data_IF_064548939109
#
_entry.id   IF_064548939109
#
_cell.length_a   1.000
_cell.length_b   1.000
_cell.length_c   1.000
_cell.angle_alpha   90.00
_cell.angle_beta   90.00
_cell.angle_gamma   90.00
#
_symmetry.space_group_name_H-M   'P 1'
#
loop_
_entity.id
_entity.type
_entity.pdbx_description
1 polymer ?
#
# COMPACT_ATOMS: atom_id res chain seq x y z
N UNK A 1 -13.10 34.94 -6.03
CA UNK A 1 -11.44 33.83 -6.05
C UNK A 1 -12.36 33.18 -4.64
N UNK A 2 -12.33 33.61 -3.07
CA UNK A 2 -12.35 33.24 -2.00
C UNK A 2 -12.84 31.79 -1.85
N UNK A 3 -14.08 32.09 -2.51
CA UNK A 3 -15.19 30.89 -2.70
C UNK A 3 -14.71 29.46 -3.23
N UNK A 4 -13.81 29.82 -3.91
CA UNK A 4 -13.43 28.55 -5.23
C UNK A 4 -12.52 27.82 -4.47
N UNK A 5 -11.47 28.54 -3.91
CA UNK A 5 -9.93 27.87 -3.09
C UNK A 5 -10.59 27.28 -1.79
N UNK A 6 -11.59 27.74 -1.01
CA UNK A 6 -12.10 26.62 -0.26
C UNK A 6 -13.02 25.32 -0.58
N UNK A 7 -13.24 25.22 -1.39
CA UNK A 7 -14.11 24.17 -2.20
C UNK A 7 -12.97 23.35 -2.62
N UNK A 8 -12.06 23.92 -3.50
CA UNK A 8 -11.11 23.22 -4.14
C UNK A 8 -9.88 22.52 -2.93
N UNK A 9 -9.79 23.30 -2.01
CA UNK A 9 -9.02 22.33 -0.86
C UNK A 9 -10.11 21.87 0.07
N UNK A 10 -11.39 21.76 -0.04
CA UNK A 10 -12.14 20.82 0.80
C UNK A 10 -12.01 19.49 -0.18
N UNK A 11 -12.52 19.60 -1.50
CA UNK A 11 -12.13 19.04 -2.77
C UNK A 11 -11.02 17.39 -2.38
N UNK A 12 -9.82 17.96 -2.31
CA UNK A 12 -8.76 17.69 -2.29
C UNK A 12 -8.50 16.74 -0.68
N UNK A 13 -8.81 17.91 0.32
CA UNK A 13 -8.96 17.16 1.22
C UNK A 13 -9.93 15.77 1.30
N UNK A 14 -10.77 15.44 0.76
CA UNK A 14 -11.70 14.30 0.38
C UNK A 14 -11.16 13.31 0.29
N UNK A 15 -10.55 13.62 -0.68
CA UNK A 15 -9.68 12.84 -2.39
C UNK A 15 -8.45 12.08 -1.39
N UNK A 16 -7.41 12.94 -0.64
CA UNK A 16 -6.81 12.15 -0.05
C UNK A 16 -7.07 11.61 1.19
N UNK A 17 -8.56 11.35 2.13
CA UNK A 17 -9.14 10.67 2.86
C UNK A 17 -9.68 9.57 2.20
N UNK A 18 -10.36 9.49 0.97
CA UNK A 18 -10.45 8.38 0.38
C UNK A 18 -9.32 7.53 -0.06
N UNK A 19 -8.73 8.12 -0.63
CA UNK A 19 -7.13 7.52 -1.19
C UNK A 19 -6.75 7.02 0.28
N UNK A 20 -6.59 7.00 1.35
CA UNK A 20 -5.93 6.35 2.47
C UNK A 20 -7.03 5.01 2.70
N UNK A 21 -8.47 5.87 3.04
CA UNK A 21 -9.32 4.79 3.32
C UNK A 21 -9.24 3.74 2.26
N UNK A 22 -9.66 3.62 1.21
CA UNK A 22 -9.39 2.72 -0.13
C UNK A 22 -8.08 1.90 0.53
N UNK A 23 -6.78 2.23 0.24
CA UNK A 23 -5.92 1.65 1.01
C UNK A 23 -5.65 0.56 2.02
N UNK A 24 -6.69 1.11 3.02
CA UNK A 24 -6.32 0.42 4.16
C UNK A 24 -7.49 -0.56 4.78
N UNK A 25 -8.95 -0.22 4.13
CA UNK A 25 -10.09 -0.98 4.10
C UNK A 25 -10.64 -2.29 3.24
N UNK A 26 -10.44 -2.00 1.79
CA UNK A 26 -10.29 -3.11 0.72
C UNK A 26 -9.25 -3.68 0.69
N UNK A 27 -9.84 -5.00 0.50
CA UNK A 27 -8.83 -6.38 0.39
C UNK A 27 -8.02 -6.09 -0.96
N UNK A 28 -8.69 -5.17 -1.76
CA UNK A 28 -7.91 -5.00 -3.23
C UNK A 28 -7.30 -3.51 -2.82
N UNK A 29 -6.08 -3.46 -3.46
CA UNK A 29 -5.01 -2.44 -3.27
C UNK A 29 -4.74 -1.22 -4.65
N UNK A 30 -4.53 -0.59 -4.56
CA UNK A 30 -3.83 -0.12 -5.81
C UNK A 30 -2.10 0.28 -5.48
N UNK A 31 -1.56 -0.10 -6.28
CA UNK A 31 -0.21 -0.06 -6.14
C UNK A 31 0.18 0.67 -7.75
N UNK A 32 1.37 1.05 -7.37
CA UNK A 32 2.00 1.32 -8.64
C UNK A 32 3.01 0.44 -9.50
N UNK A 33 3.04 0.10 -10.73
CA UNK A 33 4.10 -1.04 -11.71
C UNK A 33 5.74 -1.15 -10.93
N UNK A 34 5.84 0.64 -11.07
CA UNK A 34 7.15 1.01 -10.34
C UNK A 34 6.61 0.89 -9.16
N UNK A 35 7.77 0.29 -7.99
CA UNK A 35 7.86 -0.21 -6.62
C UNK A 35 8.44 1.00 -5.81
N UNK A 36 8.65 1.84 -6.57
CA UNK A 36 9.42 3.25 -5.73
C UNK A 36 8.53 4.55 -5.34
N UNK A 37 7.75 4.86 -6.59
CA UNK A 37 6.12 5.42 -6.55
C UNK A 37 5.28 4.57 -5.55
N UNK A 38 4.60 3.53 -5.33
CA UNK A 38 4.22 3.63 -3.86
C UNK A 38 4.50 4.37 -2.61
N UNK A 39 5.87 4.48 -2.63
CA UNK A 39 6.70 4.83 -1.67
C UNK A 39 6.46 6.28 -1.44
N UNK A 40 6.62 6.81 -2.78
CA UNK A 40 6.57 8.10 -2.85
C UNK A 40 5.27 8.78 -2.73
N UNK A 41 3.99 7.35 -3.39
CA UNK A 41 3.01 7.97 -2.82
C UNK A 41 2.50 8.17 -1.13
N UNK A 42 2.73 7.16 -0.17
CA UNK A 42 2.54 7.16 1.04
C UNK A 42 3.43 8.28 1.63
N UNK A 43 4.76 8.73 0.86
CA UNK A 43 5.38 10.11 1.41
C UNK A 43 4.15 11.02 1.38
N UNK A 44 3.51 11.14 0.12
CA UNK A 44 2.52 12.44 -0.27
C UNK A 44 1.59 12.57 0.77
N UNK A 45 1.08 11.15 0.73
CA UNK A 45 -0.20 11.28 1.49
C UNK A 45 0.10 11.54 3.02
N UNK A 46 0.84 10.51 3.19
CA UNK A 46 1.21 11.45 4.93
C UNK A 46 1.64 12.91 4.93
N UNK A 47 2.28 13.76 4.03
CA UNK A 47 1.98 14.83 4.00
C UNK A 47 1.32 15.85 3.91
N UNK A 48 0.44 15.32 3.15
CA UNK A 48 -0.91 15.92 3.11
C UNK A 48 -2.34 15.40 3.97
N UNK A 49 -2.33 14.78 4.39
CA UNK A 49 -3.17 14.33 5.04
C UNK A 49 -3.54 14.57 6.37
N UNK A 50 -2.54 15.61 7.62
CA UNK A 50 -2.46 16.51 8.10
C UNK A 50 -3.32 17.41 8.14
N UNK A 51 -2.72 18.00 7.07
CA UNK A 51 -3.70 19.45 6.49
C UNK A 51 -5.25 19.13 6.01
N UNK A 52 -5.41 17.61 5.09
CA UNK A 52 -6.67 17.34 4.69
C UNK A 52 -7.48 17.19 5.76
N UNK A 53 -6.53 16.88 7.07
CA UNK A 53 -8.09 16.39 8.26
C UNK A 53 -8.53 17.89 8.86
N UNK A 54 -7.22 18.30 9.39
CA UNK A 54 -7.70 19.67 10.07
C UNK A 54 -8.39 20.92 9.10
N UNK A 55 -8.33 20.73 7.90
CA UNK A 55 -9.27 21.45 6.91
C UNK A 55 -10.70 20.87 7.02
N UNK A 56 -10.66 19.67 7.08
CA UNK A 56 -11.99 18.92 7.10
C UNK A 56 -12.79 19.25 8.72
N UNK A 57 -11.91 19.45 9.63
CA UNK A 57 -12.75 19.61 11.06
C UNK A 57 -12.55 21.63 10.87
N UNK A 58 -11.80 22.27 10.55
CA UNK A 58 -12.08 23.62 10.14
C UNK A 58 -13.34 23.97 9.64
N UNK A 59 -13.97 23.31 8.45
CA UNK A 59 -15.14 23.03 7.82
C UNK A 59 -16.54 22.82 8.72
N UNK A 60 -16.25 21.57 9.55
CA UNK A 60 -17.22 20.90 10.45
C UNK A 60 -17.35 22.02 11.85
N UNK A 61 -16.51 22.69 11.58
CA UNK A 61 -16.53 23.70 13.30
C UNK A 61 -16.54 25.04 12.72
N UNK A 62 -17.52 25.57 12.71
CA UNK A 62 -17.67 27.07 12.00
C UNK A 62 -17.60 28.59 13.11
N UNK A 63 -17.73 27.78 14.84
CA UNK A 63 -17.02 28.92 15.86
C UNK A 63 -15.61 27.97 16.29
N UNK A 64 -15.13 28.78 16.70
CA UNK A 64 -13.66 28.49 16.70
C UNK A 64 -12.49 27.54 15.17
N UNK A 65 -13.45 27.45 14.19
CA UNK A 65 -12.56 27.00 13.11
C UNK A 65 -10.94 26.62 13.26
N UNK A 66 -10.11 27.78 13.54
CA UNK A 66 -9.31 28.04 13.50
C UNK A 66 -8.06 27.34 14.29
N UNK A 67 -8.69 27.27 15.83
CA UNK A 67 -8.19 26.23 16.86
C UNK A 67 -8.27 24.76 16.57
N UNK A 68 -9.55 24.82 16.14
CA UNK A 68 -9.96 22.94 15.85
C UNK A 68 -8.57 22.79 14.36
N UNK A 69 -8.58 23.69 13.93
CA UNK A 69 -7.17 23.51 12.53
C UNK A 69 -6.15 23.12 13.74
N UNK A 70 -6.01 24.58 14.22
CA UNK A 70 -4.13 24.26 14.78
C UNK A 70 -4.10 23.14 15.49
N UNK A 71 -5.39 22.71 16.41
CA UNK A 71 -4.73 21.24 17.40
C UNK A 71 -4.94 20.10 16.57
N UNK A 72 -5.60 20.02 15.50
CA UNK A 72 -5.87 18.77 14.71
C UNK A 72 -4.56 18.49 13.80
N UNK A 73 -4.36 19.39 13.02
CA UNK A 73 -2.91 19.65 12.08
C UNK A 73 -1.66 19.12 13.12
N UNK A 74 -1.70 19.65 14.23
CA UNK A 74 -0.23 19.61 14.96
C UNK A 74 -0.48 18.30 15.80
N UNK A 75 -1.64 17.84 16.20
CA UNK A 75 -1.13 15.91 16.51
C UNK A 75 -1.27 14.91 15.59
N UNK A 76 -1.59 15.45 14.09
CA UNK A 76 -1.40 15.02 13.51
C UNK A 76 -0.13 14.63 12.39
N UNK A 77 0.50 16.11 12.35
CA UNK A 77 1.89 16.20 11.56
C UNK A 77 2.74 15.52 12.34
N UNK A 78 2.91 15.38 13.37
CA UNK A 78 4.23 14.92 14.22
C UNK A 78 4.26 13.36 13.80
N UNK A 79 3.18 12.50 13.73
CA UNK A 79 3.14 11.06 13.66
C UNK A 79 3.03 10.95 12.18
N UNK A 80 2.17 12.00 11.39
CA UNK A 80 2.70 11.70 10.15
C UNK A 80 4.42 11.84 9.35
N UNK A 81 4.65 12.73 10.12
CA UNK A 81 5.86 13.33 9.73
C UNK A 81 7.12 12.42 9.87
N UNK A 82 7.13 11.33 10.61
CA UNK A 82 7.66 9.61 11.43
C UNK A 82 7.37 8.65 9.85
N UNK A 83 6.20 9.33 9.57
CA UNK A 83 6.06 7.95 8.47
C UNK A 83 6.50 8.54 7.57
N UNK A 84 6.57 9.91 6.71
CA UNK A 84 7.18 10.21 5.98
C UNK A 84 8.39 9.93 5.62
N UNK A 85 9.00 10.49 6.77
CA UNK A 85 10.70 9.93 6.96
C UNK A 85 11.02 8.71 6.12
N UNK A 86 10.09 7.54 6.81
CA UNK A 86 10.53 6.32 6.46
C UNK A 86 10.30 6.37 5.01
N UNK A 87 8.86 6.89 4.56
CA UNK A 87 8.84 6.40 3.34
C UNK A 87 9.44 6.79 2.46
N UNK A 88 10.27 8.06 2.79
CA UNK A 88 10.99 8.84 1.55
C UNK A 88 11.93 8.14 1.60
N UNK A 89 13.14 7.60 2.58
CA UNK A 89 14.31 6.73 2.32
C UNK A 89 14.07 5.50 2.07
N UNK A 90 13.21 4.76 2.19
CA UNK A 90 12.47 3.39 1.50
C UNK A 90 12.27 3.90 -0.19
N UNK A 91 11.49 5.21 -0.48
CA UNK A 91 11.06 5.90 -1.86
C UNK A 91 13.01 5.57 -2.67
N UNK A 92 13.64 6.20 -2.13
CA UNK A 92 14.72 6.51 -2.25
C UNK A 92 15.92 4.84 -2.55
N UNK A 93 15.89 4.29 -1.49
CA UNK A 93 16.30 3.18 -1.64
C UNK A 93 16.01 2.04 -2.64
N UNK A 94 14.65 1.90 -2.79
CA UNK A 94 14.43 1.24 -4.16
C UNK A 94 14.76 1.81 -5.30
N UNK A 95 14.53 3.20 -5.40
CA UNK A 95 14.88 3.94 -6.90
C UNK A 95 16.15 3.47 -6.69
N UNK A 96 17.13 3.54 -6.26
CA UNK A 96 18.68 3.35 -6.25
C UNK A 96 18.88 2.00 -6.34
N UNK A 97 18.28 0.92 -5.79
CA UNK A 97 18.77 -0.60 -5.85
C UNK A 97 17.65 -0.86 -6.87
N UNK A 98 16.73 -0.26 -7.64
CA UNK A 98 15.71 -1.36 -8.40
C UNK A 98 15.11 -2.21 -8.05
N UNK A 99 15.30 -2.63 -6.57
CA UNK A 99 14.95 -3.91 -5.76
C UNK A 99 13.94 -3.48 -4.64
N UNK A 100 12.30 -4.32 -4.04
CA UNK A 100 11.94 -3.51 -3.47
C UNK A 100 12.23 -4.77 -1.82
N UNK A 101 13.14 -3.69 -0.67
CA UNK A 101 13.36 -4.92 0.42
C UNK A 101 12.22 -5.46 0.87
N UNK A 102 10.75 -5.16 0.97
CA UNK A 102 9.76 -5.65 1.41
C UNK A 102 9.12 -6.41 1.06
N UNK A 103 9.10 -6.86 -0.15
CA UNK A 103 8.59 -7.31 -0.75
C UNK A 103 9.69 -8.07 -2.07
N UNK A 104 10.34 -9.47 -1.65
CA UNK A 104 11.13 -9.87 -3.18
C UNK A 104 10.39 -10.93 -3.64
N UNK A 105 10.07 -10.58 -5.28
CA UNK A 105 9.88 -11.70 -6.21
C UNK A 105 10.23 -13.12 -6.01
N UNK A 106 9.61 -14.04 -5.76
CA UNK A 106 9.95 -15.63 -5.96
C UNK A 106 9.86 -16.23 -6.66
N UNK A 107 8.75 -16.02 -7.40
CA UNK A 107 7.87 -16.82 -8.08
C UNK A 107 6.77 -15.82 -8.76
N UNK A 108 6.39 -16.46 -10.22
CA UNK A 108 5.51 -15.62 -10.95
C UNK A 108 4.53 -16.77 -11.71
N UNK A 109 3.53 -16.97 -12.02
CA UNK A 109 2.63 -17.36 -12.86
C UNK A 109 1.37 -16.37 -13.36
N UNK A 110 1.71 -16.67 -14.59
CA UNK A 110 0.44 -16.32 -15.42
C UNK A 110 -1.05 -16.51 -15.87
N UNK A 111 -2.16 -16.62 -15.45
CA UNK A 111 -3.06 -17.32 -16.08
C UNK A 111 -4.34 -16.07 -16.74
N UNK A 112 -4.32 -16.43 -17.72
CA UNK A 112 -5.29 -15.44 -18.29
C UNK A 112 -4.24 -14.17 -17.81
N UNK A 113 -5.53 -12.81 -17.56
CA UNK A 113 -5.20 -11.81 -17.50
C UNK A 113 -4.67 -11.30 -16.12
N UNK A 114 -4.20 -12.42 -15.56
CA UNK A 114 -4.12 -12.02 -13.61
C UNK A 114 -2.61 -12.81 -13.72
N UNK A 115 -1.63 -11.97 -13.09
CA UNK A 115 -0.37 -12.90 -12.49
C UNK A 115 -0.61 -12.82 -11.05
N UNK A 116 -0.32 -13.90 -11.01
CA UNK A 116 -0.02 -14.53 -9.66
C UNK A 116 1.49 -14.56 -9.11
N UNK A 117 1.71 -14.10 -8.04
CA UNK A 117 3.14 -13.65 -7.92
C UNK A 117 3.17 -13.76 -5.84
N UNK A 118 4.43 -15.09 -5.80
CA UNK A 118 4.68 -15.20 -4.85
C UNK A 118 5.79 -14.70 -4.58
N UNK A 119 5.52 -13.56 -3.22
CA UNK A 119 6.69 -12.93 -2.41
C UNK A 119 7.70 -13.71 -1.15
N UNK A 120 8.51 -13.45 -1.15
CA UNK A 120 9.25 -13.53 0.84
C UNK A 120 8.39 -11.95 1.05
N UNK A 121 7.97 -11.59 2.03
CA UNK A 121 7.83 -10.42 2.71
C UNK A 121 8.08 -10.11 4.33
N UNK A 122 8.72 -9.31 4.42
CA UNK A 122 9.42 -9.10 5.98
C UNK A 122 7.87 -8.45 6.68
N UNK A 123 6.62 -8.44 5.76
CA UNK A 123 5.85 -7.44 7.04
C UNK A 123 5.81 -6.66 8.10
N UNK A 124 6.71 -5.80 7.73
CA UNK A 124 7.28 -4.86 8.62
C UNK A 124 7.78 -5.32 10.12
N UNK A 125 7.81 -3.93 11.15
CA UNK A 125 8.57 -4.25 11.84
C UNK A 125 8.33 -5.30 13.23
N UNK A 126 7.20 -5.80 13.72
CA UNK A 126 6.58 -6.76 13.79
C UNK A 126 6.76 -8.19 13.96
N UNK A 127 7.23 -8.76 12.26
CA UNK A 127 7.02 -9.99 12.00
C UNK A 127 8.10 -10.52 11.62
N UNK A 128 8.41 -12.19 11.26
CA UNK A 128 9.15 -12.74 10.97
C UNK A 128 8.79 -12.58 9.23
N UNK A 129 10.11 -13.05 8.17
CA UNK A 129 9.88 -12.98 6.76
C UNK A 129 8.39 -14.17 6.64
N UNK A 130 8.00 -13.88 5.66
CA UNK A 130 6.60 -14.94 5.69
C UNK A 130 6.29 -14.61 3.86
N UNK A 131 5.57 -15.80 3.58
CA UNK A 131 5.46 -15.82 1.95
C UNK A 131 3.94 -15.36 1.46
N UNK A 132 3.60 -14.36 0.46
CA UNK A 132 2.39 -13.83 0.62
C UNK A 132 2.22 -14.25 -1.48
N UNK A 133 1.36 -14.55 -1.49
CA UNK A 133 0.61 -14.63 -3.27
C UNK A 133 -0.14 -13.79 -3.40
N UNK A 134 -0.05 -13.08 -4.19
CA UNK A 134 -0.71 -12.06 -4.85
C UNK A 134 -1.84 -12.18 -6.08
N UNK A 135 -2.51 -11.94 -6.27
CA UNK A 135 -3.23 -11.68 -7.59
C UNK A 135 -2.59 -10.38 -8.02
N UNK A 136 -2.47 -10.13 -9.16
CA UNK A 136 -2.11 -8.53 -9.83
C UNK A 136 -2.68 -8.63 -11.26
N UNK A 137 -3.67 -7.36 -11.33
CA UNK A 137 -3.94 -7.04 -12.78
C UNK A 137 -3.36 -6.15 -13.09
N UNK A 138 -2.57 -5.83 -14.33
CA UNK A 138 -2.34 -4.46 -14.85
C UNK A 138 -3.24 -3.63 -15.30
N UNK A 139 -3.70 -2.33 -14.98
CA UNK A 139 -4.47 -1.26 -15.29
C UNK A 139 -3.31 -0.04 -16.08
N UNK A 140 -4.36 0.57 -16.28
CA UNK A 140 -3.95 1.63 -17.42
C UNK A 140 -2.83 2.74 -16.19
N UNK A 141 -2.19 3.62 -17.22
CA UNK A 141 -1.27 4.65 -16.69
C UNK A 141 -0.21 3.84 -15.58
N UNK A 142 0.00 2.53 -15.68
CA UNK A 142 1.13 2.02 -14.72
C UNK A 142 0.73 1.76 -13.20
N UNK A 143 -0.46 2.14 -13.31
CA UNK A 143 -1.49 1.28 -11.93
C UNK A 143 -1.27 -0.27 -11.84
N UNK A 144 -1.39 -1.30 -10.81
CA UNK A 144 -1.84 -2.25 -10.71
C UNK A 144 -3.00 -2.63 -9.82
N UNK A 145 -3.75 -3.29 -10.12
CA UNK A 145 -4.61 -3.95 -8.89
C UNK A 145 -4.21 -5.06 -8.06
N UNK A 146 -3.86 -4.98 -7.17
CA UNK A 146 -3.11 -6.17 -6.06
C UNK A 146 -4.14 -6.47 -5.10
N UNK A 147 -4.33 -7.94 -5.50
CA UNK A 147 -4.48 -8.21 -3.92
C UNK A 147 -4.19 -9.58 -3.21
N UNK A 148 -4.29 -9.89 -2.01
CA UNK A 148 -3.72 -10.93 -1.28
C UNK A 148 -4.67 -11.83 -1.22
N UNK A 149 -3.97 -13.28 -1.58
CA UNK A 149 -4.90 -14.03 -1.89
C UNK A 149 -4.64 -15.34 -0.57
N UNK A 150 -3.00 -15.78 -0.94
CA UNK A 150 -2.78 -16.40 0.71
C UNK A 150 -1.38 -15.52 0.90
N UNK A 151 -1.30 -15.57 2.69
CA UNK A 151 0.04 -15.27 3.21
C UNK A 151 0.02 -16.81 4.30
N UNK A 152 1.43 -16.98 4.62
CA UNK A 152 1.88 -17.76 5.73
C UNK A 152 3.20 -17.15 5.88
N UNK A 153 3.11 -17.04 7.27
CA UNK A 153 4.27 -16.66 8.55
C UNK A 153 5.36 -17.35 8.98
N UNK A 154 6.03 -17.46 9.24
CA UNK A 154 7.68 -18.04 9.31
C UNK A 154 7.86 -19.30 8.71
N UNK A 155 7.73 -19.12 7.43
CA UNK A 155 7.97 -20.05 6.39
C UNK A 155 9.38 -19.95 5.85
N UNK A 156 10.43 -20.82 5.35
CA UNK A 156 11.28 -20.55 4.73
C UNK A 156 11.71 -19.83 3.58
N UNK A 157 12.87 -19.35 3.28
CA UNK A 157 12.73 -18.22 2.62
C UNK A 157 12.98 -19.15 1.23
N UNK A 158 12.86 -20.21 0.69
CA UNK A 158 12.48 -20.64 -0.91
C UNK A 158 11.14 -21.17 -0.46
N UNK A 159 10.63 -21.04 -1.96
CA UNK A 159 9.36 -21.47 -2.67
C UNK A 159 8.89 -21.41 -3.58
N UNK A 160 8.30 -22.02 -4.64
CA UNK A 160 7.61 -22.07 -6.00
C UNK A 160 6.29 -22.06 -6.02
N UNK A 161 6.10 -21.39 -7.25
CA UNK A 161 4.33 -21.57 -7.18
C UNK A 161 4.78 -22.24 -8.67
N UNK A 162 3.39 -23.11 -8.36
CA UNK A 162 2.81 -23.58 -9.67
C UNK A 162 1.51 -23.82 -10.15
N UNK A 163 1.06 -24.27 -11.10
CA UNK A 163 -0.57 -24.38 -11.54
C UNK A 163 -0.83 -25.91 -11.39
N UNK A 164 -0.98 -26.22 -10.63
CA UNK A 164 -1.79 -27.67 -9.55
C UNK A 164 -2.69 -28.34 -10.63
N UNK A 165 -4.25 -27.37 -10.71
CA UNK A 165 -4.77 -27.90 -11.88
C UNK A 165 -5.35 -26.67 -12.18
N UNK A 166 -6.45 -26.81 -13.03
CA UNK A 166 -7.20 -25.10 -13.79
C UNK A 166 -7.94 -24.84 -12.39
N UNK A 167 -7.98 -23.49 -12.07
CA UNK A 167 -8.24 -23.07 -11.37
C UNK A 167 -7.61 -23.18 -9.61
N UNK A 168 -6.37 -23.55 -9.49
CA UNK A 168 -5.95 -24.33 -8.02
C UNK A 168 -4.35 -24.01 -8.55
N UNK A 169 -3.95 -22.87 -7.82
CA UNK A 169 -2.14 -22.28 -7.52
C UNK A 169 -1.65 -23.33 -6.58
N UNK A 170 -0.73 -24.23 -6.63
CA UNK A 170 0.42 -24.23 -5.06
C UNK A 170 1.33 -24.11 -5.18
N UNK A 171 1.90 -23.73 -3.89
CA UNK A 171 3.02 -23.09 -3.05
C UNK A 171 3.63 -24.38 -2.91
N UNK A 172 4.71 -24.35 -3.21
CA UNK A 172 5.60 -25.98 -2.50
C UNK A 172 6.87 -24.99 -1.76
N UNK A 173 7.05 -25.20 -0.76
CA UNK A 173 8.07 -25.03 0.16
C UNK A 173 9.22 -25.91 -0.14
N UNK A 174 10.27 -25.17 0.49
CA UNK A 174 11.87 -26.26 0.25
C UNK A 174 11.74 -27.17 1.22
N UNK A 175 11.25 -26.97 2.27
CA UNK A 175 10.66 -28.88 3.06
C UNK A 175 10.04 -29.70 2.34
N UNK A 176 9.08 -29.16 1.15
CA UNK A 176 8.13 -30.63 0.05
C UNK A 176 7.30 -30.03 0.74
N UNK A 177 6.56 -28.88 1.49
CA UNK A 177 5.53 -28.70 2.22
C UNK A 177 4.58 -28.23 1.20
N UNK A 178 3.57 -28.40 0.91
CA UNK A 178 2.62 -27.64 -0.02
C UNK A 178 1.55 -27.24 0.20
N UNK A 179 0.96 -26.55 -0.47
CA UNK A 179 -0.56 -25.41 -0.14
C UNK A 179 -0.93 -25.03 -1.12
N UNK A 180 -2.17 -25.83 -1.42
CA UNK A 180 -3.14 -25.91 -2.26
C UNK A 180 -4.52 -24.17 -1.93
N UNK A 181 -3.97 -23.11 -3.27
CA UNK A 181 -4.94 -21.79 -2.97
C UNK A 181 -5.45 -21.76 -4.30
N UNK A 182 -7.16 -21.74 -3.78
CA UNK A 182 -7.86 -21.89 -4.90
C UNK A 182 -8.09 -20.51 -5.24
N UNK A 183 -8.63 -19.78 -6.59
CA UNK A 183 -8.19 -18.54 -7.14
C UNK A 183 -9.88 -17.64 -7.69
#
# INVERSE_FOLDING_TARGET
MKKYLTVAGLALSVAVLLAVGFNLGLPIKLRFANPSMNYWAVFVLAVALPFALAALVAALLPVKRWIGFCVVWFLCAIPCSVFSLFAYYEAANVQEQREDGAFMLLDSVGVANVDYRLYLSNCGVTCSWGLVVRAERDGPFGIKVVRSIWSEYRTLDEAQLMLAAPGVLRVVESDGTAHDIRY
#
